data_IF_196794669914
#
_entry.id   IF_196794669914
#
_cell.length_a   1.000
_cell.length_b   1.000
_cell.length_c   1.000
_cell.angle_alpha   90.00
_cell.angle_beta   90.00
_cell.angle_gamma   90.00
#
_symmetry.space_group_name_H-M   'P 1'
#
loop_
_entity.id
_entity.type
_entity.pdbx_description
1 polymer ?
#
# COMPACT_ATOMS: atom_id res chain seq x y z
N UNK A 1 63.91 48.40 33.95
CA UNK A 1 63.16 47.34 34.10
C UNK A 1 62.84 46.51 32.71
N UNK A 2 63.94 45.72 33.03
CA UNK A 2 64.56 44.43 32.14
C UNK A 2 63.66 43.22 33.00
N UNK A 3 63.04 42.35 32.09
CA UNK A 3 62.35 40.80 32.46
C UNK A 3 62.91 39.62 31.78
N UNK A 4 63.25 38.80 33.10
CA UNK A 4 64.04 37.62 33.08
C UNK A 4 62.84 36.81 32.70
N UNK A 5 62.76 35.39 31.75
CA UNK A 5 62.40 34.04 32.85
C UNK A 5 62.82 33.48 31.15
N UNK A 6 63.83 32.39 31.00
CA UNK A 6 64.04 30.84 31.56
C UNK A 6 63.07 29.75 30.23
N UNK A 7 64.35 29.31 29.99
CA UNK A 7 64.09 27.68 29.29
C UNK A 7 63.02 27.13 29.74
N UNK A 8 62.59 25.62 29.28
CA UNK A 8 61.94 24.17 29.52
C UNK A 8 61.38 24.15 28.51
N UNK A 9 62.16 22.78 27.36
CA UNK A 9 61.83 21.99 27.02
C UNK A 9 59.98 21.27 26.78
N UNK A 10 60.65 21.09 25.55
CA UNK A 10 59.70 19.85 24.76
C UNK A 10 58.94 18.76 25.45
N UNK A 11 57.95 18.58 25.37
CA UNK A 11 57.42 17.24 25.47
C UNK A 11 55.97 16.92 23.95
N UNK A 12 56.65 16.21 23.24
CA UNK A 12 55.53 15.75 22.09
C UNK A 12 54.43 14.74 22.85
N UNK A 13 53.10 15.30 22.93
CA UNK A 13 52.10 14.47 23.08
C UNK A 13 51.03 13.68 21.87
N UNK A 14 51.34 12.92 20.95
CA UNK A 14 50.32 12.79 20.24
C UNK A 14 48.67 12.56 20.56
N UNK A 15 47.87 13.35 19.74
CA UNK A 15 46.97 13.32 20.03
C UNK A 15 46.54 12.48 18.80
N UNK A 16 45.88 11.18 19.23
CA UNK A 16 44.95 10.13 18.11
C UNK A 16 43.50 10.91 17.69
N UNK A 17 43.95 10.58 16.51
CA UNK A 17 42.22 11.28 15.75
C UNK A 17 41.41 9.63 15.78
N UNK A 18 41.18 9.31 16.73
CA UNK A 18 39.93 8.77 16.41
C UNK A 18 38.81 9.06 15.73
N UNK A 19 38.80 8.64 14.49
CA UNK A 19 37.32 8.77 13.85
C UNK A 19 36.24 7.36 14.30
N UNK A 20 35.84 8.54 14.77
CA UNK A 20 34.10 7.50 15.01
C UNK A 20 33.59 7.37 13.71
N UNK A 21 33.87 6.06 13.52
CA UNK A 21 32.54 5.85 12.78
C UNK A 21 31.31 5.81 13.34
N UNK A 22 30.55 7.24 12.78
CA UNK A 22 28.77 7.18 13.12
C UNK A 22 28.05 6.16 12.40
N UNK A 23 27.57 5.59 13.27
CA UNK A 23 26.61 4.21 12.80
C UNK A 23 25.88 5.01 11.81
N UNK A 24 25.77 3.53 10.96
CA UNK A 24 24.64 3.63 9.89
C UNK A 24 23.24 3.58 10.37
N UNK A 25 22.72 5.32 10.11
CA UNK A 25 21.17 5.11 10.55
C UNK A 25 20.46 4.09 10.12
N UNK A 26 19.84 3.54 10.99
CA UNK A 26 19.04 2.36 11.05
C UNK A 26 18.00 2.85 10.83
N UNK A 27 16.88 2.84 9.80
CA UNK A 27 16.09 3.19 8.96
C UNK A 27 14.80 2.41 9.42
N UNK A 28 13.83 3.00 10.21
CA UNK A 28 12.95 2.28 11.01
C UNK A 28 11.55 2.51 9.33
N UNK A 29 11.92 1.32 8.56
CA UNK A 29 11.02 1.08 7.60
C UNK A 29 10.22 0.36 8.02
N UNK A 30 9.10 0.31 8.52
CA UNK A 30 7.85 -0.37 8.62
C UNK A 30 6.81 -0.42 7.60
N UNK A 31 7.38 -1.31 6.66
CA UNK A 31 5.91 -1.96 6.11
C UNK A 31 4.73 -2.26 6.54
N UNK A 32 4.62 -2.65 7.55
CA UNK A 32 3.42 -3.23 8.29
C UNK A 32 4.23 -2.54 9.71
N UNK A 33 3.86 -1.61 10.50
CA UNK A 33 4.46 -1.30 12.04
C UNK A 33 4.30 -2.66 13.01
N UNK A 34 4.89 -2.18 13.92
CA UNK A 34 4.63 -3.91 14.82
C UNK A 34 3.82 -4.19 15.81
N UNK A 35 2.56 -3.32 15.76
CA UNK A 35 1.58 -2.86 16.41
C UNK A 35 0.59 -2.89 15.19
N UNK A 36 0.80 -3.80 13.88
CA UNK A 36 -0.36 -3.96 13.04
C UNK A 36 -1.38 -5.01 13.62
N UNK A 37 -2.58 -4.46 12.70
CA UNK A 37 -3.67 -5.96 13.17
C UNK A 37 -2.91 -7.07 12.72
N UNK A 38 -3.49 -8.29 13.60
CA UNK A 38 -2.44 -9.87 13.18
C UNK A 38 -3.36 -10.16 11.93
N UNK A 39 -2.22 -11.05 11.19
CA UNK A 39 -2.80 -12.33 10.45
C UNK A 39 -4.27 -12.63 11.22
N UNK A 40 -5.19 -12.90 10.17
CA UNK A 40 -6.28 -13.50 10.71
C UNK A 40 -7.03 -13.96 9.41
N UNK A 41 -7.00 -15.30 9.58
CA UNK A 41 -7.17 -16.15 8.57
C UNK A 41 -8.64 -16.65 8.31
N UNK A 42 -9.24 -16.40 7.13
CA UNK A 42 -10.70 -16.81 7.14
C UNK A 42 -10.40 -18.25 6.23
N UNK A 43 -11.99 -18.96 5.83
CA UNK A 43 -11.96 -19.78 4.75
C UNK A 43 -13.60 -19.68 4.09
N UNK A 44 -13.41 -19.65 2.79
CA UNK A 44 -14.08 -19.85 1.75
C UNK A 44 -13.98 -20.41 0.59
N UNK A 45 -15.73 -21.17 0.63
CA UNK A 45 -15.90 -21.93 -0.52
C UNK A 45 -16.10 -21.56 -1.77
N UNK A 46 -15.72 -20.06 -2.17
CA UNK A 46 -15.54 -19.13 -3.56
C UNK A 46 -14.67 -19.89 -4.45
N UNK A 47 -14.76 -20.52 -5.91
CA UNK A 47 -13.97 -20.87 -5.92
C UNK A 47 -13.25 -19.62 -7.18
N UNK A 48 -12.51 -19.66 -7.15
CA UNK A 48 -11.58 -18.56 -8.50
C UNK A 48 -11.78 -19.16 -9.89
N UNK A 49 -12.33 -17.74 -10.94
CA UNK A 49 -11.92 -18.09 -12.03
C UNK A 49 -10.41 -18.25 -12.47
N UNK A 50 -10.15 -18.82 -13.92
CA UNK A 50 -8.72 -18.69 -14.17
C UNK A 50 -8.64 -17.91 -15.22
N UNK A 51 -8.04 -16.73 -15.13
CA UNK A 51 -7.77 -15.82 -16.03
C UNK A 51 -5.93 -16.18 -16.84
N UNK A 52 -6.12 -16.73 -17.78
CA UNK A 52 -4.58 -17.13 -17.40
C UNK A 52 -4.10 -18.09 -16.85
N UNK A 53 -2.61 -17.81 -16.32
CA UNK A 53 -2.13 -18.09 -15.22
C UNK A 53 -2.95 -17.80 -13.30
N UNK A 54 -3.41 -16.65 -13.88
CA UNK A 54 -3.71 -15.71 -12.68
C UNK A 54 -5.67 -16.30 -11.76
N UNK A 55 -5.40 -16.82 -11.08
CA UNK A 55 -6.62 -16.99 -10.18
C UNK A 55 -7.47 -15.92 -10.34
N UNK A 56 -9.05 -15.33 -10.09
CA UNK A 56 -9.74 -14.33 -10.04
C UNK A 56 -10.68 -14.82 -9.11
N UNK A 57 -10.91 -14.28 -7.95
CA UNK A 57 -12.66 -14.37 -7.32
C UNK A 57 -13.39 -13.34 -8.03
N UNK A 58 -14.01 -13.79 -8.64
CA UNK A 58 -15.02 -12.85 -9.37
C UNK A 58 -16.06 -12.62 -8.55
N UNK A 59 -16.34 -11.34 -8.14
CA UNK A 59 -18.23 -11.11 -7.34
C UNK A 59 -18.81 -10.17 -8.77
N UNK A 60 -19.69 -11.06 -8.82
CA UNK A 60 -20.18 -10.48 -10.71
C UNK A 60 -21.58 -9.62 -10.15
N UNK A 61 -21.53 -8.63 -11.03
CA UNK A 61 -22.53 -7.53 -10.82
C UNK A 61 -23.15 -7.33 -12.35
N UNK A 62 -24.20 -7.95 -12.88
CA UNK A 62 -24.49 -7.77 -14.19
C UNK A 62 -25.03 -6.57 -14.39
N UNK A 63 -25.51 -5.99 -13.41
CA UNK A 63 -25.89 -4.70 -13.78
C UNK A 63 -25.08 -3.83 -13.93
N UNK A 64 -23.81 -3.45 -13.57
CA UNK A 64 -22.93 -2.53 -13.75
C UNK A 64 -21.91 -3.38 -15.05
N UNK A 65 -21.14 -2.04 -15.32
CA UNK A 65 -20.27 -1.89 -16.62
C UNK A 65 -18.85 -1.80 -16.30
N UNK A 66 -18.67 -1.51 -15.02
CA UNK A 66 -17.51 -0.59 -14.28
C UNK A 66 -16.80 -2.17 -13.82
N UNK A 67 -15.59 -2.10 -13.96
CA UNK A 67 -14.73 -2.85 -12.88
C UNK A 67 -13.96 -2.51 -11.79
N UNK A 68 -13.75 -2.82 -10.80
CA UNK A 68 -13.40 -2.88 -9.30
C UNK A 68 -12.29 -3.83 -9.11
N UNK A 69 -10.82 -3.45 -9.30
CA UNK A 69 -9.46 -4.65 -9.33
C UNK A 69 -9.48 -4.22 -7.72
N UNK A 70 -9.77 -5.92 -6.87
CA UNK A 70 -9.06 -5.61 -5.75
C UNK A 70 -7.49 -6.75 -5.95
N UNK A 71 -6.92 -5.83 -4.75
CA UNK A 71 -5.55 -6.45 -4.62
C UNK A 71 -5.26 -6.85 -3.11
N UNK A 72 -5.03 -8.28 -2.78
CA UNK A 72 -4.90 -8.63 -1.35
C UNK A 72 -3.88 -7.96 -0.47
N UNK A 73 -3.24 -8.05 0.75
CA UNK A 73 -2.67 -8.00 1.87
C UNK A 73 -1.44 -8.85 1.10
N UNK A 74 -0.14 -8.88 2.33
CA UNK A 74 0.81 -10.08 1.90
C UNK A 74 0.19 -10.97 2.68
N UNK A 75 -1.18 -11.54 3.43
CA UNK A 75 -1.62 -12.33 3.78
C UNK A 75 -2.52 -13.22 2.62
N UNK A 76 -2.17 -12.33 1.37
CA UNK A 76 -3.26 -13.42 0.81
C UNK A 76 -4.65 -13.21 0.37
N UNK A 77 -5.26 -14.34 -0.11
CA UNK A 77 -6.96 -14.42 -0.52
C UNK A 77 -8.20 -14.25 0.48
N UNK A 78 -7.74 -15.09 1.34
CA UNK A 78 -8.12 -15.18 2.71
C UNK A 78 -7.76 -14.35 3.96
N UNK A 79 -6.95 -13.41 3.78
CA UNK A 79 -6.73 -12.55 4.83
C UNK A 79 -7.87 -11.48 5.18
N UNK A 80 -8.33 -12.12 6.22
CA UNK A 80 -9.46 -11.18 7.05
C UNK A 80 -10.76 -11.12 6.19
N UNK A 81 -11.32 -10.16 6.29
CA UNK A 81 -12.92 -9.89 5.66
C UNK A 81 -12.70 -9.25 3.82
N UNK A 82 -11.58 -9.50 3.46
CA UNK A 82 -11.03 -9.45 2.19
C UNK A 82 -12.70 -9.39 0.99
N UNK A 83 -12.73 -10.88 0.99
CA UNK A 83 -13.91 -11.47 0.44
C UNK A 83 -15.14 -10.87 0.76
N UNK A 84 -15.14 -10.34 1.85
CA UNK A 84 -16.72 -10.10 1.75
C UNK A 84 -16.92 -8.45 1.96
N UNK A 85 -15.72 -7.54 1.54
CA UNK A 85 -15.92 -6.51 1.36
C UNK A 85 -15.83 -6.84 -0.18
N UNK A 86 -15.33 -7.19 -1.10
CA UNK A 86 -14.94 -7.59 -2.15
C UNK A 86 -17.03 -7.80 -2.69
N UNK A 87 -17.68 -8.67 -2.06
CA UNK A 87 -19.17 -8.83 -1.69
C UNK A 87 -20.24 -7.87 -1.75
N UNK A 88 -19.59 -6.98 -0.65
CA UNK A 88 -20.24 -5.59 -0.31
C UNK A 88 -19.89 -4.49 -1.56
N UNK A 89 -19.01 -4.32 -2.16
CA UNK A 89 -19.14 -3.63 -3.09
C UNK A 89 -19.20 -4.35 -4.77
N UNK A 90 -19.27 -5.48 -4.65
CA UNK A 90 -20.33 -6.47 -5.88
C UNK A 90 -21.47 -5.50 -5.57
N UNK A 91 -22.59 -5.32 -4.69
CA UNK A 91 -23.49 -4.19 -4.89
C UNK A 91 -23.83 -3.28 -6.02
N UNK A 92 -22.28 -2.94 -5.84
CA UNK A 92 -22.40 -1.68 -7.25
C UNK A 92 -21.83 -1.51 -8.50
N UNK A 93 -20.79 -2.48 -8.37
CA UNK A 93 -19.59 -3.11 -9.52
C UNK A 93 -19.03 -4.48 -9.94
N UNK A 94 -18.85 -4.68 -10.94
CA UNK A 94 -17.77 -5.92 -11.27
C UNK A 94 -17.04 -5.81 -10.35
N UNK A 95 -17.02 -6.73 -9.58
CA UNK A 95 -15.15 -7.27 -8.55
C UNK A 95 -14.31 -8.18 -9.05
N UNK A 96 -13.46 -7.73 -9.24
CA UNK A 96 -12.03 -8.83 -9.23
C UNK A 96 -11.32 -8.65 -8.14
N UNK A 97 -11.30 -9.69 -7.34
CA UNK A 97 -9.98 -9.91 -6.93
C UNK A 97 -9.23 -10.76 -6.94
N UNK A 98 -7.96 -10.26 -7.17
CA UNK A 98 -6.80 -10.64 -8.13
C UNK A 98 -6.10 -11.70 -7.30
N UNK A 99 -5.56 -12.76 -7.52
CA UNK A 99 -4.39 -13.15 -6.57
C UNK A 99 -2.86 -13.36 -7.46
N UNK A 100 -2.78 -12.09 -6.66
CA UNK A 100 -1.49 -12.08 -7.99
C UNK A 100 0.06 -13.18 -7.53
N UNK A 101 -0.32 -13.75 -6.18
CA UNK A 101 1.06 -14.82 -5.59
C UNK A 101 0.42 -15.69 -5.30
N UNK A 102 1.48 -16.97 -4.84
CA UNK A 102 1.03 -18.38 -4.79
C UNK A 102 1.37 -18.87 -3.50
N UNK A 103 2.22 -18.05 -2.81
CA UNK A 103 3.31 -18.28 -1.51
C UNK A 103 3.33 -17.03 -0.88
N UNK A 104 1.97 -16.11 -0.42
CA UNK A 104 1.54 -15.51 0.89
C UNK A 104 2.15 -15.82 2.20
N UNK A 105 2.29 -14.61 2.80
CA UNK A 105 3.32 -15.27 4.06
C UNK A 105 2.01 -15.65 5.04
N UNK A 106 2.41 -16.37 6.02
CA UNK A 106 1.42 -17.34 7.02
C UNK A 106 1.76 -16.36 8.26
N UNK A 107 2.57 -15.36 8.63
CA UNK A 107 2.89 -14.86 9.89
C UNK A 107 3.74 -13.52 9.74
N UNK A 108 3.54 -12.60 10.54
CA UNK A 108 4.96 -11.57 9.97
C UNK A 108 5.96 -11.82 10.70
N UNK A 109 7.43 -11.98 9.55
CA UNK A 109 8.50 -11.83 9.95
C UNK A 109 9.45 -11.22 8.65
N UNK A 110 9.75 -9.91 9.56
CA UNK A 110 10.33 -8.46 9.07
C UNK A 110 11.33 -9.49 7.69
N UNK A 111 12.07 -9.80 7.81
CA UNK A 111 13.27 -10.49 7.12
C UNK A 111 12.62 -11.61 5.91
N UNK A 112 11.57 -12.51 6.56
CA UNK A 112 10.82 -13.27 5.44
C UNK A 112 9.86 -12.15 4.22
N UNK A 113 9.27 -10.97 4.77
CA UNK A 113 8.27 -9.97 4.59
C UNK A 113 9.67 -9.29 3.23
N UNK A 114 10.20 -8.73 3.45
CA UNK A 114 11.90 -8.25 2.42
C UNK A 114 12.28 -9.02 1.46
N UNK A 115 12.37 -10.43 1.84
CA UNK A 115 12.31 -11.68 0.80
C UNK A 115 11.37 -11.75 -0.07
N UNK A 116 9.94 -11.75 0.86
CA UNK A 116 8.96 -11.88 -0.35
C UNK A 116 8.73 -10.99 -0.82
N UNK A 117 9.04 -9.53 -0.90
CA UNK A 117 8.74 -8.69 -1.62
C UNK A 117 9.88 -8.63 -2.93
N UNK A 118 11.36 -8.76 -2.15
CA UNK A 118 11.67 -8.66 -3.64
C UNK A 118 11.53 -10.15 -4.39
N UNK A 119 10.93 -10.79 -4.24
CA UNK A 119 10.44 -12.16 -5.33
C UNK A 119 9.68 -11.64 -6.10
N UNK A 120 8.66 -10.76 -5.85
CA UNK A 120 7.53 -10.00 -6.46
C UNK A 120 7.35 -9.12 -6.98
N UNK A 121 8.08 -8.31 -7.89
CA UNK A 121 8.80 -7.33 -8.32
C UNK A 121 7.63 -6.86 -8.99
N UNK A 122 7.04 -5.48 -8.97
CA UNK A 122 5.67 -5.23 -9.96
C UNK A 122 5.85 -5.09 -11.04
N UNK A 123 7.08 -5.41 -11.70
CA UNK A 123 7.55 -6.13 -13.48
C UNK A 123 6.69 -7.36 -13.55
N UNK A 124 6.67 -7.80 -12.65
CA UNK A 124 6.22 -9.76 -12.99
C UNK A 124 4.62 -9.54 -12.17
N UNK A 125 3.98 -9.26 -11.59
CA UNK A 125 2.79 -8.65 -11.25
C UNK A 125 1.86 -7.90 -12.82
N UNK A 126 2.45 -6.99 -12.94
CA UNK A 126 1.68 -5.86 -14.20
C UNK A 126 1.05 -6.89 -15.48
N UNK A 127 1.98 -7.80 -16.10
CA UNK A 127 0.90 -8.42 -17.29
C UNK A 127 -0.46 -9.72 -16.59
N UNK A 128 -0.07 -9.75 -15.22
CA UNK A 128 -1.23 -10.56 -14.33
C UNK A 128 -2.55 -9.79 -14.33
N UNK A 129 -2.23 -8.22 -14.26
CA UNK A 129 -3.09 -7.62 -14.16
C UNK A 129 -3.53 -6.67 -15.14
N UNK A 130 -2.98 -7.16 -16.45
CA UNK A 130 -3.26 -6.60 -17.43
C UNK A 130 -4.09 -7.62 -18.01
N UNK A 131 -3.84 -8.46 -18.10
CA UNK A 131 -4.87 -9.69 -18.56
C UNK A 131 -5.78 -9.96 -17.65
N UNK A 132 -5.95 -9.52 -16.57
CA UNK A 132 -7.64 -9.77 -16.04
C UNK A 132 -8.20 -8.81 -16.85
N UNK A 133 -7.77 -7.34 -16.57
CA UNK A 133 -8.35 -6.18 -17.20
C UNK A 133 -9.01 -6.60 -18.40
N UNK A 134 -8.24 -7.11 -19.72
CA UNK A 134 -8.33 -7.10 -20.83
C UNK A 134 -9.24 -8.61 -20.59
N UNK A 135 -9.56 -9.25 -20.35
CA UNK A 135 -10.57 -10.22 -19.58
C UNK A 135 -11.82 -10.04 -19.53
N UNK A 136 -11.74 -9.20 -18.66
CA UNK A 136 -13.28 -8.48 -17.99
C UNK A 136 -13.34 -7.44 -19.21
N UNK A 137 -13.01 -6.78 -20.13
CA UNK A 137 -12.93 -5.77 -21.09
C UNK A 137 -13.63 -6.29 -22.61
N UNK A 138 -13.24 -7.42 -22.42
CA UNK A 138 -13.53 -8.55 -23.85
C UNK A 138 -14.73 -9.19 -23.40
N UNK A 139 -14.60 -9.70 -22.32
CA UNK A 139 -16.00 -11.02 -21.78
C UNK A 139 -17.31 -10.04 -21.17
N UNK A 140 -17.30 -8.76 -21.02
CA UNK A 140 -17.78 -8.49 -20.00
C UNK A 140 -18.02 -7.03 -20.56
N UNK A 141 -17.68 -6.55 -21.63
CA UNK A 141 -17.88 -5.01 -22.17
C UNK A 141 -17.87 -4.01 -20.84
N UNK A 142 -16.35 -3.92 -20.07
CA UNK A 142 -16.23 -3.00 -18.83
C UNK A 142 -15.58 -2.00 -19.66
N UNK A 143 -16.52 -0.38 -19.25
CA UNK A 143 -15.77 0.19 -19.74
C UNK A 143 -14.88 1.31 -18.83
N UNK A 144 -15.18 1.38 -17.47
CA UNK A 144 -14.30 1.78 -16.81
C UNK A 144 -13.43 0.63 -15.95
N UNK A 145 -12.47 1.06 -15.53
CA UNK A 145 -11.56 0.12 -14.24
C UNK A 145 -11.15 0.85 -13.27
N UNK A 146 -11.27 0.73 -11.64
CA UNK A 146 -10.75 1.35 -10.72
C UNK A 146 -9.80 -0.14 -9.99
N UNK A 147 -8.85 0.22 -8.90
CA UNK A 147 -8.69 -0.61 -8.17
C UNK A 147 -8.48 -0.45 -6.35
N UNK A 148 -8.35 -0.90 -6.21
CA UNK A 148 -8.62 -1.03 -4.35
C UNK A 148 -7.13 -2.38 -4.14
N UNK A 149 -6.48 -1.50 -3.18
CA UNK A 149 -5.57 -2.74 -2.48
C UNK A 149 -5.41 -1.88 -0.78
N UNK A 150 -4.97 -3.21 -0.26
CA UNK A 150 -4.68 -3.38 1.16
C UNK A 150 -3.20 -3.70 1.34
N UNK A 151 -2.37 -2.76 2.54
CA UNK A 151 -1.57 -3.08 2.82
C UNK A 151 -0.53 -2.90 1.42
N UNK A 152 0.25 -4.17 0.38
CA UNK A 152 1.17 -4.53 0.03
C UNK A 152 0.18 -4.29 -1.55
N UNK A 153 -1.35 -4.84 -1.28
CA UNK A 153 -1.92 -4.59 -2.50
C UNK A 153 -2.23 -2.95 -3.01
N UNK A 154 -2.01 -2.26 -1.89
CA UNK A 154 -1.77 -0.70 -1.75
C UNK A 154 -0.90 -0.09 -2.73
N UNK A 155 0.27 -1.11 -2.52
CA UNK A 155 1.98 -0.74 -3.37
C UNK A 155 1.41 -1.15 -4.53
N UNK A 156 0.59 -2.27 -5.06
CA UNK A 156 0.45 -2.77 -6.49
C UNK A 156 -0.28 -1.44 -7.11
N UNK A 157 -1.86 -1.11 -6.51
CA UNK A 157 -2.64 0.10 -7.02
C UNK A 157 -1.51 1.17 -7.52
N UNK A 158 -0.74 1.55 -6.35
CA UNK A 158 -0.23 3.23 -6.48
C UNK A 158 0.81 2.55 -7.50
N UNK A 159 1.21 1.57 -7.69
CA UNK A 159 2.69 1.42 -8.81
C UNK A 159 2.02 1.37 -10.04
N UNK A 160 0.68 0.73 -10.33
CA UNK A 160 -0.03 1.08 -11.05
C UNK A 160 -0.98 2.25 -12.06
N UNK A 161 -1.12 2.99 -10.91
CA UNK A 161 -1.38 4.12 -11.29
C UNK A 161 -0.46 4.80 -11.69
N UNK A 162 1.03 4.72 -11.62
CA UNK A 162 1.70 5.73 -11.79
C UNK A 162 2.66 4.80 -12.96
N UNK A 163 2.35 4.17 -13.60
CA UNK A 163 2.15 3.63 -15.12
C UNK A 163 2.13 4.20 -16.32
N UNK A 164 2.84 4.57 -17.27
CA UNK A 164 2.10 5.55 -18.51
C UNK A 164 1.42 4.74 -19.32
N UNK A 165 0.88 3.69 -19.21
CA UNK A 165 -0.32 2.79 -19.71
C UNK A 165 -0.99 2.58 -18.70
N UNK A 166 -1.50 2.69 -17.71
CA UNK A 166 -2.67 2.64 -16.83
C UNK A 166 -3.83 2.62 -17.41
N UNK A 167 -4.76 1.43 -17.00
CA UNK A 167 -6.04 1.61 -17.74
C UNK A 167 -7.02 1.92 -16.79
N UNK A 168 -6.57 2.40 -15.16
CA UNK A 168 -7.31 3.19 -14.34
C UNK A 168 -7.55 4.06 -14.23
N UNK A 169 -9.03 4.27 -13.70
CA UNK A 169 -9.84 5.64 -13.92
C UNK A 169 -9.43 6.40 -12.59
N UNK A 170 -9.20 5.16 -11.44
CA UNK A 170 -8.78 5.91 -10.25
C UNK A 170 -8.24 4.95 -9.24
N UNK A 171 -7.50 5.09 -8.33
CA UNK A 171 -6.93 4.26 -6.99
C UNK A 171 -7.09 4.38 -5.60
N UNK A 172 -7.48 3.25 -5.13
CA UNK A 172 -7.70 3.48 -3.80
C UNK A 172 -6.90 3.02 -2.76
N UNK A 173 -5.89 3.21 -1.61
CA UNK A 173 -5.05 2.77 -1.03
C UNK A 173 -6.00 2.52 0.71
N UNK A 174 -5.41 1.17 1.24
CA UNK A 174 -6.42 0.80 2.41
C UNK A 174 -4.61 0.65 3.61
N UNK A 175 -4.18 1.39 4.39
CA UNK A 175 -3.27 1.11 5.17
C UNK A 175 -2.13 1.01 4.30
N UNK A 176 -1.58 2.08 3.60
CA UNK A 176 -0.66 2.19 2.40
C UNK A 176 0.50 1.30 2.69
N UNK A 177 1.43 0.09 2.15
CA UNK A 177 2.76 0.06 2.66
C UNK A 177 3.31 0.01 1.28
N UNK A 178 3.44 1.73 0.04
CA UNK A 178 3.89 1.76 -0.34
C UNK A 178 5.78 1.87 0.03
N UNK A 179 6.13 2.17 1.42
CA UNK A 179 7.29 1.64 1.69
C UNK A 179 8.30 0.12 0.90
N UNK A 180 7.11 -0.62 0.85
CA UNK A 180 8.01 -1.86 -0.18
C UNK A 180 8.37 -1.69 -1.18
N UNK A 181 8.27 -0.07 -2.09
CA UNK A 181 9.07 0.28 -2.80
C UNK A 181 10.64 0.22 -2.64
N UNK A 182 10.74 0.77 -1.55
CA UNK A 182 12.44 0.48 -0.66
C UNK A 182 12.92 -0.54 -1.12
N UNK A 183 12.78 -1.51 -0.83
CA UNK A 183 12.94 -3.08 -1.32
C UNK A 183 13.58 -3.07 -2.54
N UNK A 184 13.09 -2.11 -3.60
CA UNK A 184 13.89 -2.07 -5.19
C UNK A 184 14.33 -1.03 -5.43
N UNK A 185 14.07 0.08 -5.13
CA UNK A 185 14.66 1.23 -5.02
C UNK A 185 15.39 2.66 -4.17
N UNK A 186 15.33 1.37 -2.51
CA UNK A 186 16.01 1.94 -1.59
C UNK A 186 15.29 3.22 -1.06
N UNK A 187 15.58 4.07 0.39
CA UNK A 187 14.96 4.67 1.44
C UNK A 187 14.12 6.22 0.26
N UNK A 188 12.89 6.43 0.88
CA UNK A 188 12.62 7.22 -0.11
C UNK A 188 11.48 6.85 -0.97
N UNK A 189 11.91 6.26 -1.81
CA UNK A 189 11.07 5.73 -3.23
C UNK A 189 9.67 5.46 -2.93
N UNK A 190 9.49 5.09 -1.90
CA UNK A 190 7.54 4.82 -1.56
C UNK A 190 7.24 5.99 -1.77
N UNK A 191 7.58 7.30 -1.12
CA UNK A 191 6.71 9.04 -1.63
C UNK A 191 6.90 9.07 -2.93
N UNK A 192 7.89 8.75 -3.54
CA UNK A 192 8.63 9.09 -4.44
C UNK A 192 7.58 8.64 -5.58
N UNK A 193 6.71 7.57 -5.91
CA UNK A 193 5.37 6.37 -6.62
C UNK A 193 4.54 7.81 -6.70
N UNK A 194 4.26 9.14 -5.66
CA UNK A 194 3.49 9.66 -5.98
C UNK A 194 4.38 10.93 -7.49
N UNK A 195 4.72 10.79 -7.55
CA UNK A 195 5.46 12.09 -9.15
C UNK A 195 5.33 11.19 -10.07
N UNK A 196 5.00 9.81 -10.24
CA UNK A 196 4.43 9.29 -11.63
C UNK A 196 2.59 9.40 -11.56
N UNK A 197 2.07 9.26 -10.57
CA UNK A 197 0.99 9.26 -10.44
C UNK A 197 -0.13 9.83 -11.27
N UNK A 198 -0.93 9.45 -12.19
CA UNK A 198 -2.00 9.73 -13.34
C UNK A 198 -3.17 9.94 -12.86
N UNK A 199 -3.84 8.88 -11.89
CA UNK A 199 -4.94 9.29 -12.11
C UNK A 199 -5.52 9.47 -10.41
N UNK A 200 -6.63 9.62 -10.33
CA UNK A 200 -7.08 10.11 -8.85
C UNK A 200 -7.03 9.59 -7.65
N UNK A 201 -6.49 9.39 -6.83
CA UNK A 201 -6.17 8.55 -5.52
C UNK A 201 -6.97 8.79 -4.36
N UNK A 202 -7.33 8.43 -3.53
CA UNK A 202 -8.03 8.05 -1.93
C UNK A 202 -6.91 7.24 -1.73
N UNK A 203 -6.60 7.50 -0.17
CA UNK A 203 -5.52 7.12 0.23
C UNK A 203 -5.82 7.62 2.26
N UNK A 204 -6.44 6.19 2.73
CA UNK A 204 -6.77 5.72 4.10
C UNK A 204 -5.67 5.50 5.11
N UNK A 205 -5.20 6.25 5.88
CA UNK A 205 -4.20 5.63 6.58
C UNK A 205 -4.49 5.41 8.13
N UNK A 206 -4.12 3.98 8.93
CA UNK A 206 -4.15 4.20 10.04
C UNK A 206 -3.30 5.28 11.08
N UNK A 207 -3.36 5.28 12.18
CA UNK A 207 -2.74 5.69 13.20
C UNK A 207 -1.25 5.78 13.30
N UNK A 208 -0.77 4.38 13.18
CA UNK A 208 0.26 3.96 13.12
C UNK A 208 1.25 3.50 11.34
N UNK A 209 0.34 4.09 10.55
CA UNK A 209 1.25 4.20 9.63
C UNK A 209 1.99 5.30 9.28
N UNK A 210 2.83 5.28 8.36
CA UNK A 210 4.11 6.16 8.06
C UNK A 210 3.38 7.98 7.98
N UNK A 211 4.00 8.86 8.74
CA UNK A 211 3.23 10.15 8.48
C UNK A 211 3.53 10.70 7.03
N UNK A 212 4.76 10.54 6.31
CA UNK A 212 4.75 10.87 4.51
C UNK A 212 3.60 10.78 4.01
N UNK A 213 2.76 9.38 4.34
CA UNK A 213 1.48 9.31 3.39
C UNK A 213 0.22 9.54 4.19
N UNK A 214 0.16 9.84 5.08
CA UNK A 214 -0.84 10.54 5.90
C UNK A 214 -1.35 11.85 5.06
N UNK A 215 -2.34 12.82 5.87
CA UNK A 215 -2.78 14.02 4.86
C UNK A 215 -1.82 15.43 5.53
N UNK A 216 -1.33 16.13 4.52
CA UNK A 216 -0.16 17.11 4.59
C UNK A 216 1.25 16.42 4.68
N UNK A 217 1.19 15.20 4.77
CA UNK A 217 2.42 14.41 4.46
C UNK A 217 2.89 15.27 2.70
N UNK A 218 4.34 14.34 2.65
CA UNK A 218 5.11 14.64 1.29
C UNK A 218 4.00 14.10 0.09
N UNK A 219 3.28 12.64 0.17
CA UNK A 219 2.42 12.35 -0.99
C UNK A 219 0.82 13.54 -1.25
N UNK A 220 0.99 13.63 0.24
CA UNK A 220 -0.53 14.45 0.10
C UNK A 220 0.08 15.94 -1.43
N UNK A 221 1.17 16.89 -0.33
CA UNK A 221 2.11 17.68 -1.56
C UNK A 221 2.12 17.27 -2.93
N UNK A 222 2.87 16.56 -2.88
CA UNK A 222 3.26 15.81 -4.29
C UNK A 222 2.18 15.75 -5.08
N UNK A 223 0.93 15.31 -4.76
CA UNK A 223 -0.20 15.12 -5.35
C UNK A 223 -0.82 16.61 -5.66
N UNK A 224 -0.80 17.45 -4.80
CA UNK A 224 -1.61 18.42 -5.24
C UNK A 224 -0.49 19.27 -6.26
N UNK A 225 0.66 19.57 -6.00
CA UNK A 225 1.32 20.10 -6.60
C UNK A 225 1.31 19.86 -7.86
N UNK A 226 1.18 18.93 -8.05
CA UNK A 226 0.54 17.58 -9.88
C UNK A 226 -0.56 18.09 -10.18
N UNK A 227 -1.38 18.69 -9.16
CA UNK A 227 -3.19 18.84 -9.68
C UNK A 227 -3.18 17.36 -9.80
N UNK A 228 -2.81 16.45 -8.97
CA UNK A 228 -3.61 15.25 -9.37
C UNK A 228 -4.60 14.94 -8.33
N UNK A 229 -6.18 14.70 -8.85
CA UNK A 229 -7.14 14.43 -7.64
C UNK A 229 -6.60 13.82 -6.98
N UNK A 230 -6.68 14.15 -5.35
CA UNK A 230 -6.66 13.31 -4.44
C UNK A 230 -7.11 13.47 -3.22
N UNK A 231 -7.74 12.55 -2.29
CA UNK A 231 -8.28 12.85 -0.72
C UNK A 231 -7.69 12.17 -0.12
N UNK A 232 -6.72 12.11 1.19
CA UNK A 232 -6.20 11.53 1.94
C UNK A 232 -6.72 11.91 3.18
N UNK A 233 -6.86 10.90 4.43
CA UNK A 233 -7.60 10.67 5.02
C UNK A 233 -6.88 9.74 6.34
N UNK A 234 -6.81 10.43 7.42
CA UNK A 234 -5.83 9.41 8.70
C UNK A 234 -6.97 8.84 9.68
N UNK A 235 -7.21 7.94 10.24
CA UNK A 235 -7.91 7.09 10.86
C UNK A 235 -6.73 6.64 12.05
N UNK A 236 -7.04 7.57 12.98
CA UNK A 236 -5.78 8.18 14.41
C UNK A 236 -6.00 6.59 15.14
N UNK A 237 -7.26 6.15 15.34
CA UNK A 237 -7.90 4.95 16.48
C UNK A 237 -7.77 3.07 16.11
N UNK A 238 -7.21 3.32 14.42
CA UNK A 238 -7.08 2.29 14.41
C UNK A 238 -5.33 1.57 13.80
N UNK A 239 -4.73 0.37 13.99
CA UNK A 239 -4.21 0.12 13.58
C UNK A 239 -3.65 -0.44 12.26
N UNK A 240 -2.59 -0.31 11.57
CA UNK A 240 -2.33 -0.93 10.27
C UNK A 240 -3.12 -2.22 9.78
N UNK A 241 -3.96 -2.57 8.61
CA UNK A 241 -4.71 -3.94 8.54
C UNK A 241 -6.01 -3.72 8.85
N UNK A 242 -6.51 -2.47 9.71
CA UNK A 242 -7.66 -3.03 10.27
C UNK A 242 -9.18 -2.38 9.18
N UNK A 243 -9.07 -2.54 8.02
CA UNK A 243 -9.83 -2.54 6.75
C UNK A 243 -10.33 -3.97 6.89
N UNK A 244 -9.22 -4.86 6.80
CA UNK A 244 -9.62 -6.05 6.14
C UNK A 244 -9.35 -7.42 7.83
N UNK A 245 -8.50 -7.03 8.39
CA UNK A 245 -8.39 -7.34 9.43
C UNK A 245 -9.14 -7.20 11.19
N UNK A 246 -8.94 -5.68 10.95
CA UNK A 246 -9.52 -5.11 11.97
C UNK A 246 -10.37 -5.82 12.86
N UNK A 247 -10.55 -5.87 14.28
CA UNK A 247 -11.94 -6.56 15.18
C UNK A 247 -12.92 -5.93 15.38
N UNK A 248 -14.57 -6.06 14.41
CA UNK A 248 -15.32 -5.40 14.50
C UNK A 248 -16.32 -5.36 15.76
N UNK A 249 -15.74 -6.47 16.56
CA UNK A 249 -16.77 -6.14 17.80
C UNK A 249 -16.53 -4.97 18.54
N UNK A 250 -15.24 -4.18 17.91
CA UNK A 250 -14.46 -3.23 18.86
C UNK A 250 -14.94 -1.68 18.21
N UNK A 251 -15.60 -1.40 18.89
CA UNK A 251 -16.88 0.24 18.60
C UNK A 251 -16.05 0.76 17.34
N UNK A 252 -14.67 1.23 18.09
CA UNK A 252 -13.76 2.15 17.12
C UNK A 252 -13.49 1.76 15.92
N UNK A 253 -12.95 0.54 15.72
CA UNK A 253 -12.74 -0.10 14.83
C UNK A 253 -13.79 -0.67 13.97
N UNK A 254 -14.63 -0.76 14.39
CA UNK A 254 -16.17 -1.12 13.72
C UNK A 254 -16.65 0.51 12.60
N UNK A 255 -16.81 1.54 13.82
CA UNK A 255 -16.56 2.66 12.89
C UNK A 255 -16.12 3.05 11.85
N UNK A 256 -14.41 2.98 12.38
CA UNK A 256 -13.43 3.68 11.06
C UNK A 256 -14.14 2.71 10.10
N UNK A 257 -14.20 1.61 10.38
CA UNK A 257 -14.34 0.58 8.86
C UNK A 257 -15.67 0.91 8.23
N UNK A 258 -16.67 1.74 8.87
CA UNK A 258 -17.85 1.79 8.49
C UNK A 258 -17.91 3.26 7.55
N UNK A 259 -17.10 4.38 8.69
CA UNK A 259 -16.40 5.73 7.60
C UNK A 259 -15.11 5.35 6.14
N UNK A 260 -14.38 4.23 6.51
CA UNK A 260 -13.52 4.27 5.46
C UNK A 260 -14.24 3.76 4.44
N UNK A 261 -15.57 3.01 4.30
CA UNK A 261 -16.15 2.25 3.24
C UNK A 261 -16.98 3.05 2.68
N UNK A 262 -18.42 3.28 3.68
CA UNK A 262 -19.62 3.99 3.05
C UNK A 262 -19.09 5.67 2.85
N UNK A 263 -18.26 5.92 3.91
CA UNK A 263 -18.36 7.63 3.72
C UNK A 263 -17.32 8.40 2.97
N UNK A 264 -15.94 7.55 2.59
CA UNK A 264 -14.88 7.92 1.73
C UNK A 264 -15.15 7.20 0.64
N UNK A 265 -14.72 5.64 0.61
CA UNK A 265 -14.62 4.67 -0.79
C UNK A 265 -15.81 4.96 -1.76
N UNK A 266 -16.79 4.38 -1.34
CA UNK A 266 -18.16 4.13 -2.14
C UNK A 266 -18.39 6.07 -2.90
N UNK A 267 -18.61 6.99 -2.08
CA UNK A 267 -18.72 8.05 -2.71
C UNK A 267 -17.24 8.51 -3.80
N UNK A 268 -16.06 8.07 -3.18
CA UNK A 268 -15.08 8.53 -4.19
C UNK A 268 -15.27 7.29 -5.67
N UNK A 269 -15.25 5.85 -5.50
CA UNK A 269 -15.62 5.32 -6.28
C UNK A 269 -16.48 5.85 -7.58
N UNK A 270 -18.11 6.22 -7.27
CA UNK A 270 -19.14 6.96 -7.57
C UNK A 270 -18.37 8.50 -8.78
N UNK A 271 -17.76 9.23 -7.94
CA UNK A 271 -17.40 10.40 -8.43
C UNK A 271 -16.70 9.82 -9.72
N UNK A 272 -15.65 8.62 -9.87
CA UNK A 272 -15.05 8.36 -10.87
C UNK A 272 -15.49 7.26 -12.07
N UNK A 273 -16.31 6.29 -11.39
CA UNK A 273 -17.11 4.78 -12.13
C UNK A 273 -18.27 5.24 -12.73
N UNK A 274 -19.12 6.25 -12.02
CA UNK A 274 -20.19 6.57 -12.65
C UNK A 274 -20.22 7.89 -13.69
#
# INVERSE_FOLDING_TARGET
>A
MVSIWSFATLTLLALGNSRSVAATGTVNHTLCPPDSAPANWTSSSLTPIHIGSTDVFFFDNPRSHDLLLVFPDVYGMDSGRSKENCAKLSALYNVAFVDLATDYLVDFDLPRLVAWLESHPFESLLPKIQQVISHFKTKRRVDKVAAVGYCWGAWVVAKYSSTPRTELSAGISFHPSWTAEEAFHGPGSGAAIANNITVPQLILTAGNDEEWIQPRGQVDQTLRARHVPARLREFQNVTHGWMNRGNLTDSAVALAFHQALYDETLPFLHSYLH
#
